data_IF_601982595524
#
_entry.id   IF_601982595524
#
_cell.length_a   1.000
_cell.length_b   1.000
_cell.length_c   1.000
_cell.angle_alpha   90.00
_cell.angle_beta   90.00
_cell.angle_gamma   90.00
#
_symmetry.space_group_name_H-M   'P 1'
#
loop_
_entity.id
_entity.type
_entity.pdbx_description
1 polymer ?
#
# COMPACT_ATOMS: atom_id res chain seq x y z
N UNK A 1 -6.04 -15.14 19.24
CA UNK A 1 -6.06 -15.80 18.41
C UNK A 1 -5.08 -16.51 17.66
N UNK A 2 -4.72 -16.84 16.86
CA UNK A 2 -3.26 -17.11 16.29
C UNK A 2 -3.46 -16.60 14.85
N UNK A 3 -1.81 -16.06 14.15
CA UNK A 3 -1.57 -15.97 13.10
C UNK A 3 -0.42 -15.86 12.40
N UNK A 4 -0.37 -15.89 11.43
CA UNK A 4 0.96 -15.85 10.30
C UNK A 4 1.85 -14.62 10.01
N UNK A 5 3.32 -14.32 10.16
CA UNK A 5 3.61 -13.25 9.05
C UNK A 5 3.67 -13.79 7.51
N UNK A 6 4.34 -12.68 6.88
CA UNK A 6 5.04 -12.88 6.04
C UNK A 6 6.09 -13.77 5.47
N UNK A 7 6.66 -14.08 6.90
CA UNK A 7 7.82 -14.82 7.08
C UNK A 7 7.42 -16.19 7.29
N UNK A 8 6.09 -16.80 7.56
CA UNK A 8 5.76 -17.90 8.13
C UNK A 8 5.81 -18.26 10.07
N UNK A 9 6.05 -17.06 10.62
CA UNK A 9 6.52 -17.09 12.22
C UNK A 9 4.80 -16.65 12.50
N UNK A 10 4.95 -17.65 13.70
CA UNK A 10 3.64 -17.37 14.37
C UNK A 10 3.52 -17.00 15.66
N UNK A 11 2.40 -16.44 15.28
CA UNK A 11 2.20 -15.49 16.93
C UNK A 11 1.07 -15.67 17.43
N UNK A 12 0.52 -15.39 18.65
CA UNK A 12 -0.78 -15.43 19.20
C UNK A 12 -1.13 -13.90 20.15
N UNK A 13 -2.09 -13.56 19.66
CA UNK A 13 -2.73 -12.26 20.43
C UNK A 13 -4.13 -12.27 20.89
N UNK A 14 -4.37 -11.52 21.65
CA UNK A 14 -5.96 -11.36 22.02
C UNK A 14 -6.56 -10.27 21.10
N UNK A 15 -7.94 -10.95 21.14
CA UNK A 15 -8.78 -10.59 20.36
C UNK A 15 -9.26 -9.56 21.33
N UNK A 16 -8.94 -7.82 20.53
CA UNK A 16 -9.68 -6.21 21.83
C UNK A 16 -11.43 -6.73 21.11
N UNK A 17 -12.13 -6.76 22.00
CA UNK A 17 -13.92 -7.07 21.65
C UNK A 17 -14.26 -5.74 21.78
N UNK A 18 -13.60 -4.36 21.90
CA UNK A 18 -14.41 -3.01 21.22
C UNK A 18 -14.22 -2.75 19.91
N UNK A 19 -13.42 -3.42 19.25
CA UNK A 19 -13.00 -2.90 17.44
C UNK A 19 -14.13 -4.01 17.02
N UNK A 20 -14.80 -2.94 15.63
CA UNK A 20 -15.64 -3.98 14.65
C UNK A 20 -14.89 -4.77 14.39
N UNK A 21 -15.56 -6.42 14.24
CA UNK A 21 -15.17 -7.35 13.51
C UNK A 21 -15.47 -7.21 12.45
N UNK A 22 -14.80 -8.16 11.43
CA UNK A 22 -14.72 -8.15 10.05
C UNK A 22 -16.55 -9.03 10.16
N UNK A 23 -17.25 -8.33 8.79
CA UNK A 23 -18.51 -9.24 8.43
C UNK A 23 -18.48 -10.22 6.96
N UNK A 24 -17.19 -10.10 6.82
CA UNK A 24 -17.06 -10.74 5.41
C UNK A 24 -16.77 -12.36 5.94
N UNK A 25 -17.62 -13.61 5.13
CA UNK A 25 -17.49 -15.15 5.02
C UNK A 25 -16.54 -15.25 4.28
N UNK A 26 -15.46 -15.91 4.77
CA UNK A 26 -14.39 -16.24 4.67
C UNK A 26 -14.32 -17.35 3.47
N UNK A 27 -15.26 -18.27 3.52
CA UNK A 27 -15.83 -19.12 2.35
C UNK A 27 -15.90 -18.52 1.33
N UNK A 28 -16.05 -17.39 0.85
CA UNK A 28 -16.64 -16.32 -0.29
C UNK A 28 -15.86 -15.95 -0.90
N UNK A 29 -14.07 -15.92 -0.42
CA UNK A 29 -12.99 -15.36 -1.13
C UNK A 29 -12.60 -16.37 -2.42
N UNK A 30 -12.82 -16.00 -3.38
CA UNK A 30 -12.48 -16.92 -4.91
C UNK A 30 -11.40 -16.22 -5.32
N UNK A 31 -10.23 -16.84 -5.37
CA UNK A 31 -8.98 -16.97 -6.23
C UNK A 31 -9.37 -17.52 -7.45
N UNK A 32 -8.91 -16.76 -8.65
CA UNK A 32 -8.45 -17.35 -9.80
C UNK A 32 -7.52 -16.68 -10.53
N UNK A 33 -5.80 -17.47 -10.49
CA UNK A 33 -4.89 -17.07 -10.61
C UNK A 33 -4.94 -15.71 -10.15
N UNK A 34 -4.09 -14.51 -10.00
CA UNK A 34 -3.99 -13.74 -9.67
C UNK A 34 -4.99 -12.70 -9.07
N UNK A 35 -5.92 -12.71 -9.22
CA UNK A 35 -7.19 -12.46 -9.52
C UNK A 35 -8.02 -13.09 -7.41
N UNK A 36 -8.30 -12.13 -6.94
CA UNK A 36 -9.14 -12.35 -5.84
C UNK A 36 -11.28 -11.86 -6.36
N UNK A 37 -12.34 -12.34 -6.01
CA UNK A 37 -13.28 -12.37 -6.11
C UNK A 37 -13.94 -12.30 -4.49
N UNK A 38 -15.27 -11.62 -4.38
CA UNK A 38 -15.89 -11.67 -3.12
C UNK A 38 -17.33 -11.13 -3.49
N UNK A 39 -18.32 -11.78 -3.39
CA UNK A 39 -19.40 -11.04 -3.19
C UNK A 39 -20.49 -12.03 -2.43
N UNK A 40 -21.29 -11.19 -1.12
CA UNK A 40 -22.22 -11.85 -0.67
C UNK A 40 -23.48 -10.84 -0.69
N UNK A 41 -24.80 -11.39 0.19
CA UNK A 41 -25.64 -10.35 -0.10
C UNK A 41 -25.78 -8.85 0.29
N UNK A 42 -24.58 -8.43 1.24
CA UNK A 42 -24.14 -8.02 1.87
C UNK A 42 -23.50 -6.76 1.11
N UNK A 43 -22.06 -7.43 0.86
CA UNK A 43 -20.88 -6.77 0.00
C UNK A 43 -20.39 -7.37 -1.37
N UNK A 44 -19.94 -6.19 -2.24
CA UNK A 44 -18.84 -6.84 -3.61
C UNK A 44 -17.55 -6.11 -3.38
N UNK A 45 -16.70 -6.71 -4.18
CA UNK A 45 -15.45 -6.49 -3.96
C UNK A 45 -15.31 -5.91 -5.38
N UNK A 46 -14.82 -4.82 -5.65
CA UNK A 46 -14.02 -4.21 -6.29
C UNK A 46 -12.04 -4.62 -6.96
N UNK A 47 -12.23 -4.83 -8.06
CA UNK A 47 -10.34 -4.58 -7.96
C UNK A 47 -9.52 -3.68 -8.63
N UNK A 48 -8.28 -3.33 -7.19
CA UNK A 48 -7.75 -2.03 -7.33
C UNK A 48 -6.09 -2.90 -8.04
N UNK A 49 -5.15 -1.75 -7.86
CA UNK A 49 -3.79 -1.72 -7.62
C UNK A 49 -3.32 -0.82 -6.88
N UNK A 50 -2.08 -0.66 -5.98
CA UNK A 50 -0.99 0.05 -5.69
C UNK A 50 0.13 0.21 -5.88
N UNK A 51 0.75 1.46 -6.37
CA UNK A 51 1.56 1.52 -7.40
C UNK A 51 2.62 3.25 -6.79
N UNK A 52 3.65 3.07 -6.84
CA UNK A 52 5.04 4.29 -6.74
C UNK A 52 5.73 3.92 -7.59
N UNK A 53 6.61 4.86 -7.90
CA UNK A 53 7.58 5.10 -8.98
C UNK A 53 8.62 4.01 -9.23
N UNK A 54 8.04 2.74 -8.43
CA UNK A 54 8.87 1.46 -8.33
C UNK A 54 8.78 0.68 -10.05
N UNK A 55 7.09 0.71 -10.13
CA UNK A 55 6.70 0.22 -11.33
C UNK A 55 6.91 0.68 -12.65
N UNK A 56 7.87 1.90 -12.47
CA UNK A 56 8.36 2.36 -13.95
C UNK A 56 6.92 2.59 -14.70
N UNK A 57 7.08 2.86 -16.34
CA UNK A 57 5.82 2.80 -17.01
C UNK A 57 4.56 2.05 -16.96
N UNK A 58 3.45 2.45 -16.34
CA UNK A 58 2.18 2.00 -16.71
C UNK A 58 1.30 2.06 -17.90
N UNK A 59 0.73 0.87 -18.19
CA UNK A 59 -0.15 1.36 -19.28
C UNK A 59 -1.55 1.41 -18.59
N UNK A 60 -2.04 2.38 -18.18
CA UNK A 60 -3.03 2.75 -17.78
C UNK A 60 -4.61 2.18 -18.38
N UNK A 61 -4.69 1.86 -19.76
CA UNK A 61 -5.64 1.53 -20.52
C UNK A 61 -5.66 0.06 -20.24
N UNK A 62 -4.83 -0.29 -20.60
CA UNK A 62 -4.47 -1.83 -19.88
C UNK A 62 -4.99 -2.20 -18.87
N UNK A 63 -4.42 -1.82 -17.56
CA UNK A 63 -4.86 -1.78 -16.48
C UNK A 63 -6.09 -1.94 -16.07
N UNK A 64 -7.32 -0.26 -16.99
CA UNK A 64 -8.54 -0.71 -16.90
C UNK A 64 -8.97 -1.79 -17.71
N UNK A 65 -8.69 -1.96 -18.70
CA UNK A 65 -9.14 -3.14 -19.82
C UNK A 65 -8.89 -4.32 -19.14
N UNK A 66 -7.87 -4.74 -18.06
CA UNK A 66 -7.79 -5.84 -17.71
C UNK A 66 -9.03 -5.77 -16.79
N UNK A 67 -9.75 -5.14 -15.64
CA UNK A 67 -11.28 -4.94 -14.64
C UNK A 67 -10.71 -4.09 -13.83
N UNK A 68 -9.32 -3.52 -13.95
CA UNK A 68 -9.61 -2.97 -12.59
C UNK A 68 -9.92 -1.78 -12.24
N UNK A 69 -10.81 -1.17 -11.70
CA UNK A 69 -11.54 -0.37 -11.11
C UNK A 69 -10.98 0.92 -10.43
N UNK A 70 -9.77 0.74 -9.85
CA UNK A 70 -9.31 1.92 -8.39
C UNK A 70 -7.94 1.89 -8.52
N UNK A 71 -7.38 2.90 -7.92
CA UNK A 71 -5.69 2.98 -7.97
C UNK A 71 -5.01 3.69 -6.58
N UNK A 72 -4.40 3.38 -5.66
CA UNK A 72 -3.93 3.58 -4.78
C UNK A 72 -2.61 3.83 -5.16
N UNK A 73 -2.10 5.50 -5.06
CA UNK A 73 -1.00 6.02 -5.65
C UNK A 73 -0.20 6.45 -5.10
N UNK A 74 1.10 6.35 -4.43
CA UNK A 74 2.05 6.88 -3.77
C UNK A 74 2.43 8.34 -4.07
N UNK A 75 1.99 8.84 -3.19
CA UNK A 75 1.89 10.69 -2.99
C UNK A 75 3.55 11.38 -3.06
N UNK A 76 4.13 10.63 -1.61
CA UNK A 76 5.31 10.88 -1.25
C UNK A 76 5.82 10.04 -0.31
N UNK A 77 6.69 9.91 0.16
CA UNK A 77 7.34 9.43 1.47
C UNK A 77 8.25 10.07 2.61
N UNK A 78 8.76 9.64 3.94
CA UNK A 78 9.70 9.95 4.53
C UNK A 78 10.70 9.52 4.52
N UNK A 79 12.08 9.56 4.10
CA UNK A 79 12.95 8.86 4.19
C UNK A 79 13.26 8.26 5.52
N UNK A 80 13.62 7.12 5.77
CA UNK A 80 13.73 5.95 6.53
C UNK A 80 15.34 6.44 7.89
N UNK A 81 16.18 7.18 7.19
CA UNK A 81 17.42 7.17 8.03
C UNK A 81 16.99 8.78 8.72
N UNK A 82 18.15 8.74 9.57
CA UNK A 82 17.81 9.86 10.67
C UNK A 82 17.28 11.42 10.12
N UNK A 83 17.77 12.00 9.10
CA UNK A 83 17.37 13.07 8.47
C UNK A 83 15.88 13.14 8.27
N UNK A 84 15.24 12.17 7.82
CA UNK A 84 14.11 11.83 7.84
C UNK A 84 13.13 13.06 6.82
N UNK A 85 14.19 13.10 6.03
CA UNK A 85 13.54 14.13 4.45
C UNK A 85 12.56 13.65 4.02
N UNK A 86 11.32 14.79 3.91
CA UNK A 86 10.02 14.48 3.11
C UNK A 86 10.55 14.47 1.34
N UNK A 87 9.92 13.87 0.73
CA UNK A 87 10.14 13.56 -0.61
C UNK A 87 9.04 13.55 -1.68
N UNK A 88 8.66 14.17 -2.60
CA UNK A 88 7.28 13.65 -3.17
C UNK A 88 8.13 12.09 -4.29
N UNK A 89 6.63 11.43 -4.31
CA UNK A 89 7.06 10.30 -5.64
C UNK A 89 7.25 11.07 -7.01
N UNK A 90 8.42 10.37 -7.67
CA UNK A 90 8.94 11.63 -8.83
C UNK A 90 8.05 10.71 -10.17
N UNK A 91 6.58 9.73 -9.87
CA UNK A 91 5.83 9.75 -11.07
C UNK A 91 4.62 9.94 -10.15
N UNK A 92 4.10 10.60 -9.39
CA UNK A 92 3.03 11.02 -8.63
C UNK A 92 2.34 11.50 -9.69
N UNK A 93 2.13 12.87 -10.09
CA UNK A 93 1.89 13.74 -11.14
C UNK A 93 1.55 12.67 -12.57
N UNK A 94 2.38 12.14 -12.92
CA UNK A 94 2.20 11.16 -13.96
C UNK A 94 1.02 10.37 -13.83
N UNK A 95 1.19 9.86 -13.13
CA UNK A 95 0.17 8.62 -12.53
C UNK A 95 -1.10 8.92 -12.50
N UNK A 96 -1.25 9.73 -11.54
CA UNK A 96 -2.34 10.15 -10.98
C UNK A 96 -3.40 10.82 -12.19
N UNK A 97 -2.75 11.43 -12.95
CA UNK A 97 -3.34 12.03 -13.98
C UNK A 97 -4.05 10.75 -15.20
N UNK A 98 -2.80 10.17 -15.60
CA UNK A 98 -3.12 9.05 -16.38
C UNK A 98 -3.91 8.04 -16.14
N UNK A 99 -4.04 7.57 -14.60
CA UNK A 99 -5.48 6.48 -14.30
C UNK A 99 -6.68 7.30 -14.43
N UNK A 100 -7.10 8.47 -13.86
CA UNK A 100 -7.64 9.38 -14.28
C UNK A 100 -8.27 9.07 -14.97
N UNK A 101 -7.75 9.77 -16.11
CA UNK A 101 -8.14 9.56 -18.11
C UNK A 101 -8.21 8.26 -18.23
N UNK A 102 -7.54 7.24 -18.12
CA UNK A 102 -8.37 5.82 -17.71
C UNK A 102 -9.63 5.29 -17.50
N UNK A 103 -9.70 6.40 -16.72
CA UNK A 103 -11.35 6.03 -15.81
C UNK A 103 -11.33 5.43 -14.67
N UNK A 104 -9.87 5.17 -13.92
CA UNK A 104 -9.49 4.63 -12.44
C UNK A 104 -10.12 5.48 -11.59
N UNK A 105 -11.07 5.23 -10.64
CA UNK A 105 -11.17 5.93 -9.06
C UNK A 105 -9.51 5.85 -8.37
N UNK A 106 -8.94 6.79 -7.83
CA UNK A 106 -7.77 7.49 -7.08
C UNK A 106 -8.01 7.80 -5.77
N UNK A 107 -7.04 7.20 -5.04
CA UNK A 107 -6.78 7.30 -3.62
C UNK A 107 -5.08 7.28 -3.91
N UNK A 108 -4.69 8.07 -2.69
CA UNK A 108 -3.29 8.57 -2.94
C UNK A 108 -2.97 8.03 -1.03
N UNK A 109 -0.87 7.04 -1.36
CA UNK A 109 -1.17 6.99 0.20
C UNK A 109 0.62 7.48 0.31
N UNK A 110 0.72 7.83 1.56
CA UNK A 110 1.82 8.60 1.52
C UNK A 110 2.43 7.55 2.83
N UNK A 111 4.04 7.57 2.57
CA UNK A 111 5.16 6.27 3.07
C UNK A 111 5.64 6.81 4.89
N UNK A 112 4.79 6.86 5.61
CA UNK A 112 5.58 7.77 6.49
C UNK A 112 6.83 6.80 7.60
N UNK A 113 7.44 7.83 8.06
CA UNK A 113 8.45 7.39 9.09
C UNK A 113 8.50 8.83 9.78
N UNK A 114 7.31 9.06 10.52
CA UNK A 114 7.25 9.99 11.05
C UNK A 114 7.66 9.70 12.75
N UNK A 115 8.64 10.31 13.30
CA UNK A 115 8.70 9.91 14.85
C UNK A 115 8.15 9.95 15.93
N UNK A 116 6.99 11.51 15.74
CA UNK A 116 5.98 12.47 16.57
C UNK A 116 4.90 13.00 15.78
N UNK A 117 4.28 13.18 16.27
CA UNK A 117 2.76 14.11 15.92
C UNK A 117 3.12 15.75 15.05
N UNK A 118 4.41 16.18 15.23
CA UNK A 118 4.74 17.35 14.64
C UNK A 118 5.07 16.63 13.05
N UNK A 119 5.66 15.81 12.72
CA UNK A 119 6.30 15.66 11.82
C UNK A 119 5.12 14.78 11.16
N UNK A 120 4.28 13.68 11.56
CA UNK A 120 3.10 13.83 10.99
C UNK A 120 2.03 14.26 10.59
N UNK A 121 1.95 16.00 11.15
CA UNK A 121 1.35 17.07 10.56
C UNK A 121 2.14 17.39 9.39
N UNK A 122 3.74 17.60 9.68
CA UNK A 122 4.14 17.91 8.36
C UNK A 122 4.14 17.35 6.57
N UNK A 123 3.88 16.10 7.06
CA UNK A 123 3.81 14.93 6.02
C UNK A 123 2.33 14.79 5.64
N UNK A 124 1.40 15.11 6.31
CA UNK A 124 -0.57 15.64 6.01
C UNK A 124 0.03 16.92 5.13
N UNK A 125 0.38 17.87 5.98
CA UNK A 125 0.58 19.13 4.87
C UNK A 125 1.58 18.79 3.24
N UNK A 126 2.04 18.33 3.22
CA UNK A 126 2.81 17.98 2.03
C UNK A 126 1.86 17.67 1.25
N UNK A 127 0.81 16.05 1.55
CA UNK A 127 0.13 15.64 0.93
C UNK A 127 -1.19 16.57 0.48
N UNK A 128 -1.39 17.65 1.40
CA UNK A 128 -2.45 18.50 1.30
C UNK A 128 -2.07 19.31 0.37
N UNK A 129 -0.60 20.32 0.39
CA UNK A 129 -0.07 20.62 -0.94
C UNK A 129 0.26 20.37 -2.60
N UNK A 130 0.53 18.89 -2.51
CA UNK A 130 0.83 18.35 -3.84
C UNK A 130 -0.72 17.88 -3.98
N UNK A 131 -1.77 17.33 -3.28
CA UNK A 131 -3.22 17.49 -3.75
C UNK A 131 -4.01 18.28 -4.34
N UNK A 132 -3.44 19.77 -4.74
CA UNK A 132 -4.13 20.98 -5.36
C UNK A 132 -4.15 20.41 -6.63
N UNK A 133 -5.76 20.81 -7.01
CA UNK A 133 -5.94 20.80 -8.29
C UNK A 133 -6.20 19.07 -8.69
N UNK A 134 -5.70 17.79 -8.17
CA UNK A 134 -6.95 16.90 -8.18
C UNK A 134 -8.03 16.58 -7.35
N UNK A 135 -9.20 15.48 -8.02
CA UNK A 135 -10.20 15.40 -7.08
C UNK A 135 -10.04 14.22 -6.94
N UNK A 136 -10.17 13.54 -5.69
CA UNK A 136 -9.85 11.81 -5.44
C UNK A 136 -11.32 11.46 -5.22
N UNK A 137 -11.55 9.96 -5.58
CA UNK A 137 -12.71 9.37 -5.56
C UNK A 137 -12.71 8.34 -4.04
N UNK A 138 -11.53 8.39 -3.44
CA UNK A 138 -11.00 6.92 -2.56
C UNK A 138 -10.13 8.18 -1.55
N UNK A 139 -9.81 7.44 -0.47
CA UNK A 139 -9.45 8.49 0.50
C UNK A 139 -7.83 8.70 0.51
N UNK A 140 -7.11 9.51 1.13
CA UNK A 140 -5.92 9.55 1.54
C UNK A 140 -5.19 8.46 2.69
N UNK A 141 -4.48 7.98 2.24
CA UNK A 141 -3.98 6.72 2.98
C UNK A 141 -2.72 7.26 4.23
N UNK A 142 -2.41 6.95 5.26
CA UNK A 142 -1.74 6.86 6.17
C UNK A 142 -1.03 5.37 6.03
N UNK A 143 0.18 5.19 5.91
CA UNK A 143 0.82 4.02 5.69
C UNK A 143 2.38 4.07 6.23
N UNK A 144 2.37 3.78 7.51
CA UNK A 144 3.61 3.72 8.39
C UNK A 144 3.87 2.14 8.52
N UNK A 145 5.06 2.16 8.02
CA UNK A 145 5.63 0.73 7.92
C UNK A 145 7.04 0.68 8.58
N UNK A 146 7.22 -0.38 8.99
CA UNK A 146 8.64 -0.70 9.28
C UNK A 146 9.39 -1.02 8.63
N UNK A 147 11.02 -0.36 8.44
CA UNK A 147 12.08 -0.60 7.97
C UNK A 147 12.97 -1.99 8.27
N UNK A 148 13.09 -3.33 7.39
CA UNK A 148 13.64 -4.33 8.42
C UNK A 148 14.54 -4.86 7.97
N UNK A 149 15.34 -4.28 6.72
CA UNK A 149 16.74 -4.21 6.13
C UNK A 149 17.56 -3.67 6.41
N UNK A 150 17.59 -2.59 7.38
CA UNK A 150 18.24 -1.39 8.03
C UNK A 150 17.79 -0.55 9.02
N UNK A 151 18.87 -0.25 9.59
CA UNK A 151 18.33 0.93 10.99
C UNK A 151 17.37 2.36 10.86
N UNK A 152 16.39 1.84 11.05
CA UNK A 152 15.44 3.11 10.92
C UNK A 152 15.29 3.88 11.95
N UNK A 153 14.89 5.34 11.29
CA UNK A 153 14.78 6.29 12.58
C UNK A 153 13.56 5.94 13.54
N UNK A 154 13.12 5.11 12.85
CA UNK A 154 11.48 4.15 13.66
C UNK A 154 11.89 3.93 14.51
N UNK A 155 12.69 2.89 14.69
CA UNK A 155 13.10 1.45 15.37
C UNK A 155 12.32 1.59 16.75
N UNK A 156 12.77 2.71 17.27
CA UNK A 156 12.45 3.05 18.83
C UNK A 156 11.23 3.91 19.12
N UNK A 157 10.44 4.18 17.88
CA UNK A 157 9.13 4.22 18.35
C UNK A 157 8.26 3.62 18.78
N UNK A 158 7.42 4.24 19.96
CA UNK A 158 6.53 3.37 20.59
C UNK A 158 4.75 3.33 19.94
N UNK A 159 4.59 1.90 19.90
CA UNK A 159 3.26 1.70 19.00
C UNK A 159 2.15 2.84 19.61
N UNK A 160 2.11 3.58 21.18
CA UNK A 160 1.02 4.64 21.27
C UNK A 160 1.86 5.70 20.62
N UNK A 161 3.13 5.66 20.23
CA UNK A 161 3.49 7.05 19.51
C UNK A 161 2.85 7.00 18.33
N UNK A 162 3.19 5.49 17.30
CA UNK A 162 2.70 5.36 16.32
C UNK A 162 0.83 5.98 16.02
N UNK A 163 0.10 5.55 16.81
CA UNK A 163 -1.22 5.83 17.49
C UNK A 163 -1.04 7.04 17.20
N UNK A 164 -0.59 8.02 18.03
CA UNK A 164 -0.55 9.26 18.06
C UNK A 164 -0.33 10.18 16.70
N UNK A 165 0.57 9.58 15.96
CA UNK A 165 1.15 10.27 14.20
C UNK A 165 -0.09 9.98 13.62
N UNK A 166 -0.54 8.66 13.64
CA UNK A 166 -2.12 8.36 12.61
C UNK A 166 -2.85 8.80 13.10
N UNK A 167 -3.42 9.17 14.47
CA UNK A 167 -4.03 10.17 14.67
C UNK A 167 -3.74 11.69 13.96
N UNK A 168 -2.66 12.27 13.60
CA UNK A 168 -2.03 13.90 13.77
C UNK A 168 -2.46 14.00 12.39
N UNK A 169 -1.72 12.64 11.75
CA UNK A 169 -1.95 12.75 10.25
C UNK A 169 -3.80 12.94 9.80
N UNK A 170 -4.25 11.83 9.75
CA UNK A 170 -5.30 11.49 9.82
C UNK A 170 -6.70 12.75 10.09
N UNK A 171 -6.13 13.17 11.21
CA UNK A 171 -7.18 14.37 11.44
C UNK A 171 -6.67 15.54 10.51
N UNK A 172 -5.68 16.09 10.30
CA UNK A 172 -5.35 17.44 9.45
C UNK A 172 -5.85 17.05 7.81
N UNK A 173 -5.87 15.69 7.73
CA UNK A 173 -6.42 15.27 6.25
C UNK A 173 -7.73 15.43 6.02
N UNK A 174 -8.73 15.02 6.93
CA UNK A 174 -10.32 15.23 7.43
C UNK A 174 -10.41 16.56 7.62
N UNK A 175 -9.84 17.51 8.37
CA UNK A 175 -9.95 18.97 8.70
C UNK A 175 -9.65 19.96 7.19
N UNK A 176 -9.14 18.63 6.21
CA UNK A 176 -9.04 19.50 4.78
C UNK A 176 -9.88 19.03 4.01
N UNK A 177 -11.00 18.71 4.45
CA UNK A 177 -12.26 17.62 3.39
C UNK A 177 -11.51 16.66 2.76
N UNK A 178 -10.94 15.50 2.79
CA UNK A 178 -10.53 14.52 2.80
C UNK A 178 -10.97 13.59 3.50
N UNK A 179 -11.50 11.84 2.89
CA UNK A 179 -11.40 11.20 3.82
C UNK A 179 -9.75 10.51 3.87
N UNK A 180 -9.63 9.94 4.98
CA UNK A 180 -8.59 9.61 5.76
C UNK A 180 -8.24 7.97 5.80
N UNK A 181 -7.89 7.28 5.68
CA UNK A 181 -7.54 5.79 6.02
C UNK A 181 -6.24 5.35 6.53
N UNK A 182 -6.21 4.48 7.12
CA UNK A 182 -4.86 3.87 7.61
C UNK A 182 -4.63 2.07 6.70
N UNK A 183 -3.27 2.28 6.87
CA UNK A 183 -2.61 0.92 6.20
C UNK A 183 -1.99 0.40 7.58
N UNK A 184 -2.53 -0.95 7.53
CA UNK A 184 -2.25 -1.82 8.40
C UNK A 184 -2.27 -3.71 8.18
N UNK A 185 -1.03 -3.80 8.39
CA UNK A 185 -1.06 -5.61 8.83
C UNK A 185 -1.33 -6.47 9.88
N UNK A 186 -1.15 -7.24 10.00
CA UNK A 186 -1.61 -8.67 11.28
C UNK A 186 -0.39 -8.08 12.59
N UNK A 187 0.71 -7.86 12.37
CA UNK A 187 1.85 -7.28 13.36
C UNK A 187 1.85 -5.85 13.93
N UNK A 188 0.98 -5.07 12.95
CA UNK A 188 0.60 -3.48 13.40
C UNK A 188 -0.76 -3.69 14.00
N UNK A 189 -1.44 -4.35 13.81
CA UNK A 189 -2.77 -4.04 14.68
C UNK A 189 -2.96 -4.78 15.85
N UNK A 190 -1.55 -5.70 16.37
CA UNK A 190 -1.81 -6.42 17.37
C UNK A 190 -0.44 -6.12 18.54
N UNK A 191 0.41 -5.07 17.84
CA UNK A 191 1.45 -4.41 18.66
C UNK A 191 1.99 -3.23 18.40
N UNK A 192 1.48 -2.83 16.82
CA UNK A 192 2.11 -1.23 17.33
C UNK A 192 0.77 -0.03 17.12
N UNK A 193 -0.56 -0.23 16.28
CA UNK A 193 -1.82 0.54 16.81
C UNK A 193 -2.65 0.29 17.58
N UNK A 194 -3.02 1.36 18.33
CA UNK A 194 -4.60 1.18 19.30
C UNK A 194 -5.29 1.47 18.38
N UNK A 195 -5.85 0.30 17.90
CA UNK A 195 -7.38 0.26 16.58
C UNK A 195 -8.46 0.71 17.26
N UNK A 196 -8.53 0.95 18.62
CA UNK A 196 -9.72 0.88 19.14
C UNK A 196 -9.83 2.80 19.35
N UNK A 197 -8.75 3.32 19.32
CA UNK A 197 -8.78 4.83 19.24
C UNK A 197 -8.41 5.03 17.80
N UNK A 198 -8.71 4.45 16.94
CA UNK A 198 -8.34 4.56 15.74
C UNK A 198 -9.89 4.35 14.72
N UNK A 199 -10.66 3.67 15.61
CA UNK A 199 -11.17 3.36 14.99
C UNK A 199 -12.55 4.14 14.51
N UNK A 200 -11.81 5.83 13.83
CA UNK A 200 -13.27 6.47 13.68
C UNK A 200 -12.42 6.45 11.85
N UNK A 201 -11.42 5.52 11.72
CA UNK A 201 -10.60 5.11 9.94
C UNK A 201 -10.92 4.51 9.71
N UNK A 202 -11.25 4.32 8.40
CA UNK A 202 -11.40 2.60 8.06
C UNK A 202 -9.85 1.87 7.46
N UNK A 203 -10.10 0.98 7.39
CA UNK A 203 -8.62 0.49 7.53
C UNK A 203 -8.39 -0.25 6.30
N UNK A 204 -6.69 -0.09 5.23
CA UNK A 204 -6.44 -0.79 4.29
C UNK A 204 -5.70 -1.84 5.11
N UNK A 205 -6.07 -3.15 5.04
CA UNK A 205 -5.32 -4.24 5.68
C UNK A 205 -4.25 -4.77 4.99
N UNK A 206 -3.31 -5.39 5.09
CA UNK A 206 -2.16 -6.32 4.14
C UNK A 206 -2.20 -7.22 4.39
N UNK A 207 -2.20 -8.54 4.16
CA UNK A 207 -2.21 -10.11 4.39
C UNK A 207 -2.03 -11.17 3.05
N UNK A 208 -1.01 -11.45 2.91
CA UNK A 208 -0.99 -12.42 1.50
C UNK A 208 -1.71 -13.16 1.72
N UNK A 209 -2.17 -13.97 3.01
CA UNK A 209 -2.54 -15.29 3.06
C UNK A 209 -3.66 -15.61 1.74
N UNK A 210 -4.16 -16.93 1.83
CA UNK A 210 -5.71 -17.73 1.19
C UNK A 210 -6.64 -16.42 1.52
N UNK A 211 -6.85 -15.79 3.07
CA UNK A 211 -8.27 -15.85 3.45
C UNK A 211 -7.38 -14.23 4.43
N UNK A 212 -8.25 -13.49 5.09
CA UNK A 212 -7.41 -12.13 6.13
C UNK A 212 -7.68 -12.70 7.13
N UNK A 213 -6.51 -13.03 7.89
CA UNK A 213 -6.46 -13.52 9.24
C UNK A 213 -6.82 -12.66 10.40
N UNK A 214 -7.04 -10.93 9.75
CA UNK A 214 -7.36 -9.77 10.91
C UNK A 214 -9.09 -10.64 11.20
N UNK A 215 -9.24 -10.25 12.75
CA UNK A 215 -10.71 -10.60 13.52
C UNK A 215 -11.31 -9.06 12.68
N UNK A 216 -10.48 -8.01 12.40
CA UNK A 216 -10.81 -6.95 12.57
C UNK A 216 -12.07 -6.69 11.09
N UNK A 217 -12.66 -5.32 10.99
CA UNK A 217 -13.09 -4.75 10.10
C UNK A 217 -12.20 -4.02 9.13
N UNK A 218 -11.99 -4.20 8.10
CA UNK A 218 -11.20 -3.79 6.77
C UNK A 218 -11.90 -3.35 5.57
N UNK A 219 -11.46 -2.87 4.54
CA UNK A 219 -12.74 -1.66 3.41
C UNK A 219 -11.23 -2.27 2.56
N UNK A 220 -10.05 -2.05 2.57
CA UNK A 220 -9.22 -2.58 1.43
C UNK A 220 -8.05 -3.33 1.71
N UNK A 221 -8.31 -4.66 1.28
CA UNK A 221 -7.30 -6.09 1.44
C UNK A 221 -6.23 -5.76 0.70
N UNK A 222 -4.87 -5.53 0.64
CA UNK A 222 -3.88 -5.95 -0.42
C UNK A 222 -3.82 -7.33 -0.42
N UNK A 223 -4.06 -8.18 -1.05
CA UNK A 223 -4.15 -10.02 -1.03
C UNK A 223 -2.83 -10.45 -1.46
N UNK A 224 -1.76 -9.60 -2.25
CA UNK A 224 -0.72 -10.19 -2.88
C UNK A 224 0.51 -8.79 -3.11
N UNK A 225 1.35 -9.15 -3.04
CA UNK A 225 2.37 -8.12 -3.49
C UNK A 225 3.27 -8.51 -4.50
N UNK A 226 2.62 -9.12 -4.97
CA UNK A 226 3.25 -10.56 -6.82
C UNK A 226 2.23 -9.97 -7.91
N UNK A 227 1.29 -8.93 -8.08
CA UNK A 227 0.77 -8.79 -9.01
C UNK A 227 1.33 -8.42 -10.54
N UNK A 228 0.46 -9.08 -11.62
CA UNK A 228 1.16 -8.67 -12.56
C UNK A 228 0.15 -7.87 -13.70
N UNK A 229 -0.10 -6.92 -13.94
CA UNK A 229 -1.51 -6.61 -15.32
C UNK A 229 -0.90 -7.25 -16.68
N UNK A 230 -1.65 -8.14 -17.26
CA UNK A 230 -1.25 -8.24 -19.04
C UNK A 230 -0.70 -9.05 -19.45
N UNK A 231 0.29 -10.51 -18.49
CA UNK A 231 -0.03 -11.36 -18.73
C UNK A 231 -0.47 -12.32 -19.67
N UNK A 232 -1.04 -11.68 -20.91
CA UNK A 232 -1.29 -12.79 -21.95
C UNK A 232 -0.28 -13.63 -22.24
N UNK A 233 -1.43 -15.28 -22.25
CA UNK A 233 -0.50 -16.16 -22.36
C UNK A 233 0.56 -15.69 -23.33
N UNK A 234 1.98 -15.81 -23.00
CA UNK A 234 2.65 -15.87 -24.25
C UNK A 234 2.65 -17.77 -25.03
N UNK A 235 2.47 -17.64 -26.09
CA UNK A 235 2.99 -18.94 -26.67
C UNK A 235 3.96 -19.38 -26.84
N UNK A 236 4.04 -20.06 -26.60
CA UNK A 236 5.74 -20.69 -26.42
C UNK A 236 5.92 -21.45 -27.80
N UNK A 237 6.17 -20.01 -28.40
CA UNK A 237 7.36 -19.97 -29.43
C UNK A 237 8.47 -20.34 -29.58
N UNK A 238 9.12 -21.33 -29.43
CA UNK A 238 11.03 -21.35 -29.72
C UNK A 238 11.37 -20.69 -30.21
N UNK A 239 12.65 -20.32 -29.10
CA UNK A 239 13.24 -19.29 -30.14
C UNK A 239 14.99 -20.29 -29.12
N UNK A 240 16.21 -20.42 -29.90
CA UNK A 240 17.27 -21.26 -29.36
C UNK A 240 18.22 -20.34 -28.57
N UNK A 241 18.78 -20.78 -27.51
CA UNK A 241 20.11 -20.27 -26.93
C UNK A 241 20.66 -19.40 -27.74
N UNK A 242 20.98 -17.64 -27.38
CA UNK A 242 22.18 -17.33 -27.81
C UNK A 242 23.64 -17.20 -26.71
N UNK A 243 24.47 -17.90 -26.96
CA UNK A 243 25.78 -17.96 -26.68
C UNK A 243 26.20 -17.02 -25.70
N UNK A 244 26.92 -16.90 -24.39
CA UNK A 244 27.88 -15.96 -23.78
C UNK A 244 28.73 -16.14 -24.95
N UNK A 245 29.42 -14.51 -25.08
CA UNK A 245 30.43 -13.81 -25.36
C UNK A 245 30.05 -12.84 -25.87
N UNK A 246 30.17 -11.49 -24.86
CA UNK A 246 31.12 -10.59 -25.30
C UNK A 246 31.11 -9.73 -23.28
N UNK A 247 31.89 -9.57 -22.93
CA UNK A 247 32.32 -8.72 -21.60
C UNK A 247 33.65 -7.84 -21.97
N UNK A 248 33.28 -6.30 -22.62
CA UNK A 248 34.30 -5.64 -22.90
C UNK A 248 33.48 -4.17 -22.34
N UNK A 249 34.08 -3.59 -20.96
CA UNK A 249 34.62 -2.34 -21.13
C UNK A 249 33.58 -1.17 -21.44
N UNK A 250 33.44 -0.34 -20.23
CA UNK A 250 33.24 0.96 -20.68
C UNK A 250 31.93 1.56 -19.89
N UNK A 251 31.52 2.10 -19.12
CA UNK A 251 32.38 3.50 -18.67
C UNK A 251 31.53 3.62 -16.85
N UNK A 252 32.69 4.05 -16.10
CA UNK A 252 32.17 4.57 -15.03
C UNK A 252 32.14 6.06 -14.78
N UNK A 253 30.86 6.74 -14.94
CA UNK A 253 30.85 7.97 -14.49
C UNK A 253 29.38 8.65 -13.97
N UNK A 254 28.94 8.65 -12.22
CA UNK A 254 28.06 9.68 -12.16
C UNK A 254 27.02 8.80 -12.07
N UNK A 255 26.34 7.85 -11.69
CA UNK A 255 24.50 8.22 -10.51
C UNK A 255 25.15 8.05 -9.12
N UNK A 256 25.58 8.92 -8.35
CA UNK A 256 25.84 8.64 -7.02
C UNK A 256 24.69 9.32 -6.59
N UNK A 257 23.20 8.94 -6.63
CA UNK A 257 22.06 8.69 -6.03
C UNK A 257 21.42 7.30 -5.59
N UNK A 258 22.10 6.53 -4.69
CA UNK A 258 21.03 5.66 -4.25
C UNK A 258 21.90 5.13 -3.28
N UNK A 259 21.02 6.15 -2.26
CA UNK A 259 21.33 6.27 -0.38
C UNK A 259 19.92 6.09 0.21
N UNK A 260 18.98 5.82 -0.37
CA UNK A 260 17.67 5.78 0.20
C UNK A 260 17.24 4.69 -0.57
N UNK A 261 17.37 3.74 0.37
CA UNK A 261 17.25 2.12 0.30
C UNK A 261 15.22 2.26 0.68
N UNK A 262 14.79 1.85 -0.15
CA UNK A 262 13.52 1.24 -0.01
C UNK A 262 13.67 -0.25 0.61
N UNK A 263 13.54 -0.49 1.53
CA UNK A 263 14.18 -2.12 1.88
C UNK A 263 12.19 -2.97 1.43
N UNK A 264 11.67 -2.52 0.87
CA UNK A 264 10.28 -3.43 0.08
C UNK A 264 11.49 -3.76 -0.99
N UNK A 265 11.46 -5.04 -0.82
CA UNK A 265 11.90 -5.40 -2.41
C UNK A 265 11.37 -5.17 -3.18
N UNK A 266 11.14 -4.69 -4.03
CA UNK A 266 10.59 -3.83 -5.44
C UNK A 266 11.36 -5.33 -6.09
N UNK A 267 10.83 -6.11 -6.52
CA UNK A 267 10.50 -7.00 -7.49
C UNK A 267 9.43 -6.07 -8.18
N UNK A 268 9.28 -6.53 -9.55
CA UNK A 268 8.99 -5.60 -10.60
C UNK A 268 7.35 -5.77 -10.48
N UNK A 269 6.75 -5.93 -9.34
CA UNK A 269 5.59 -6.78 -9.14
C UNK A 269 4.63 -4.96 -8.81
N UNK A 270 3.02 -5.53 -9.53
CA UNK A 270 2.36 -4.12 -8.69
C UNK A 270 1.19 -5.42 -7.67
N UNK A 271 1.24 -4.33 -6.65
CA UNK A 271 0.48 -4.96 -5.30
C UNK A 271 -1.28 -5.30 -5.94
N UNK A 272 -1.68 -6.23 -5.48
CA UNK A 272 -3.52 -6.23 -6.19
C UNK A 272 -4.05 -6.08 -5.22
N UNK A 273 -5.64 -5.01 -5.04
CA UNK A 273 -6.11 -4.59 -4.04
C UNK A 273 -7.56 -5.16 -4.22
N UNK A 274 -8.48 -5.45 -2.93
CA UNK A 274 -9.98 -5.71 -3.12
C UNK A 274 -10.32 -4.42 -1.98
N UNK A 275 -10.62 -3.75 -2.53
CA UNK A 275 -12.60 -2.47 -1.87
C UNK A 275 -13.43 -3.86 -1.56
N UNK A 276 -14.54 -3.42 -0.61
CA UNK A 276 -15.15 -4.14 -0.18
C UNK A 276 -16.50 -2.80 0.18
N UNK A 277 -17.31 -2.94 -0.81
CA UNK A 277 -18.37 -1.88 -0.64
C UNK A 277 -19.50 -2.21 -0.57
N UNK A 278 -20.39 -2.26 0.74
CA UNK A 278 -21.46 -2.56 0.99
C UNK A 278 -22.74 -2.48 -0.26
N UNK A 279 -23.39 -2.80 -0.27
CA UNK A 279 -24.56 -3.19 -1.38
C UNK A 279 -25.73 -1.87 -1.06
#
# INVERSE_FOLDING_TARGET
MQFVDVYGQQYSVEINQNIAKKQYNDTLFIHDGDRLTYADEKYTSRLGIDVSYHQGEIDWKKVKAAGYDFAFIRIGYRGYAEAGTVNADIRFDEYIQQAQNAGLDVGVYFFSQAVNEEEAREEAKFVLDHLSGYNLQLPVVFDPESILDDDARTDHVSGEQFTKNTEAFCSAIEAAGYDAMIYSNMLWEAYELDLEKLSAYPVWYADYELKPQTPYHFEVWQYTNQGSVGKAAISTGNTPAASEEDRSSEDHSDCNIDSFGDSCRCDSGHYFLKAFTSR
#
